data_IF_564429193833
#
_entry.id   IF_564429193833
#
_cell.length_a   1.000
_cell.length_b   1.000
_cell.length_c   1.000
_cell.angle_alpha   90.00
_cell.angle_beta   90.00
_cell.angle_gamma   90.00
#
_symmetry.space_group_name_H-M   'P 1'
#
loop_
_entity.id
_entity.type
_entity.pdbx_description
1 polymer ?
#
# COMPACT_ATOMS: atom_id res chain seq x y z
N UNK A 1 -9.61 26.10 -57.15
CA UNK A 1 -8.78 24.83 -56.18
C UNK A 1 -7.89 26.11 -55.33
N UNK A 2 -8.29 26.58 -53.98
CA UNK A 2 -7.29 27.20 -53.19
C UNK A 2 -6.59 26.50 -52.07
N UNK A 3 -4.93 26.40 -52.52
CA UNK A 3 -4.23 26.11 -51.16
C UNK A 3 -4.42 26.67 -50.04
N UNK A 4 -4.91 26.02 -49.26
CA UNK A 4 -4.50 26.00 -47.58
C UNK A 4 -2.83 25.94 -47.41
N UNK A 5 -2.82 27.11 -47.29
CA UNK A 5 -1.01 27.74 -46.96
C UNK A 5 -1.23 27.34 -45.40
N UNK A 6 -0.84 26.29 -44.97
CA UNK A 6 -0.33 26.08 -43.52
C UNK A 6 0.24 26.78 -43.22
N UNK A 7 0.40 27.70 -42.50
CA UNK A 7 1.59 28.42 -41.75
C UNK A 7 3.09 27.50 -41.16
N UNK A 8 4.13 27.52 -41.65
CA UNK A 8 5.35 27.18 -40.72
C UNK A 8 5.46 27.36 -39.47
N UNK A 9 4.58 28.75 -38.71
CA UNK A 9 4.20 28.66 -37.46
C UNK A 9 3.61 27.24 -36.86
N UNK A 10 2.17 27.37 -37.75
CA UNK A 10 1.26 26.24 -36.86
C UNK A 10 1.80 24.53 -36.94
N UNK A 11 3.30 24.65 -37.88
CA UNK A 11 3.49 22.92 -37.98
C UNK A 11 4.94 23.24 -36.89
N UNK A 12 5.66 24.23 -36.70
CA UNK A 12 6.25 24.14 -35.51
C UNK A 12 5.63 24.08 -33.94
N UNK A 13 4.27 24.78 -33.93
CA UNK A 13 3.69 24.74 -32.81
C UNK A 13 3.20 22.78 -32.50
N UNK A 14 2.83 21.95 -33.67
CA UNK A 14 2.19 21.05 -33.95
C UNK A 14 3.47 20.25 -33.14
N UNK A 15 4.47 20.22 -33.71
CA UNK A 15 5.66 19.97 -33.37
C UNK A 15 6.19 19.53 -32.22
N UNK A 16 5.80 21.14 -31.30
CA UNK A 16 6.37 21.23 -29.89
C UNK A 16 5.32 20.72 -29.18
N UNK A 17 3.88 20.66 -29.39
CA UNK A 17 2.45 20.23 -28.80
C UNK A 17 3.19 18.16 -28.73
N UNK A 18 3.88 17.80 -29.72
CA UNK A 18 4.33 16.77 -29.72
C UNK A 18 5.50 15.95 -28.69
N UNK A 19 6.41 17.14 -28.41
CA UNK A 19 7.49 16.90 -27.83
C UNK A 19 7.31 16.78 -26.19
N UNK A 20 5.69 17.05 -26.20
CA UNK A 20 5.04 16.47 -24.71
C UNK A 20 5.23 15.45 -24.36
N UNK A 21 5.48 14.40 -23.33
CA UNK A 21 5.99 13.46 -23.52
C UNK A 21 4.52 13.49 -22.06
N UNK A 22 3.61 12.48 -23.20
CA UNK A 22 2.28 12.23 -22.48
C UNK A 22 2.62 11.84 -21.12
N UNK A 23 2.44 12.54 -19.95
CA UNK A 23 2.74 12.40 -18.54
C UNK A 23 1.76 10.87 -18.32
N UNK A 24 1.80 9.77 -17.95
CA UNK A 24 0.28 8.84 -17.88
C UNK A 24 0.34 8.67 -16.39
N UNK A 25 -0.62 9.59 -15.63
CA UNK A 25 -1.02 8.93 -13.65
C UNK A 25 -0.47 7.57 -13.46
N UNK A 26 -0.08 7.19 -12.32
CA UNK A 26 -0.46 5.90 -11.97
C UNK A 26 -2.10 5.97 -11.46
N UNK A 27 -2.47 4.26 -10.98
CA UNK A 27 -3.69 4.60 -10.76
C UNK A 27 -3.62 3.48 -9.48
N UNK A 28 -4.52 3.45 -8.38
CA UNK A 28 -4.61 2.86 -7.61
C UNK A 28 -5.98 2.22 -7.47
N UNK A 29 -6.23 0.99 -8.14
CA UNK A 29 -7.39 0.44 -7.90
C UNK A 29 -7.61 -0.64 -6.17
N UNK A 30 -8.72 0.14 -5.66
CA UNK A 30 -8.88 0.06 -4.58
C UNK A 30 -10.22 -1.73 -4.78
N UNK A 31 -9.88 -2.69 -3.98
CA UNK A 31 -10.99 -3.88 -3.91
C UNK A 31 -11.47 -3.69 -2.39
N UNK A 32 -12.32 -4.37 -2.22
CA UNK A 32 -12.91 -4.93 -1.21
C UNK A 32 -13.47 -5.91 -1.10
N UNK A 33 -12.59 -7.04 -0.53
CA UNK A 33 -13.10 -8.84 -0.46
C UNK A 33 -13.49 -8.77 1.29
N UNK A 34 -14.00 -8.30 1.73
CA UNK A 34 -14.23 -8.00 3.00
C UNK A 34 -15.97 -8.35 2.89
N UNK A 35 -16.73 -8.99 3.59
CA UNK A 35 -17.84 -9.73 3.98
C UNK A 35 -18.91 -7.61 4.36
N UNK A 36 -17.64 -7.05 5.09
CA UNK A 36 -18.88 -5.73 5.19
C UNK A 36 -18.01 -4.38 4.96
N UNK A 37 -18.69 -3.50 4.75
CA UNK A 37 -18.66 -2.14 3.96
C UNK A 37 -16.86 -1.57 4.89
N UNK A 38 -16.35 -1.46 4.39
CA UNK A 38 -15.03 -0.41 4.60
C UNK A 38 -14.85 0.83 3.98
N UNK A 39 -14.10 1.68 4.35
CA UNK A 39 -14.15 2.86 4.21
C UNK A 39 -12.76 3.58 3.91
N UNK A 40 -12.17 3.42 2.99
CA UNK A 40 -10.85 3.42 2.10
C UNK A 40 -10.33 4.86 2.76
N UNK A 41 -9.22 5.62 3.34
CA UNK A 41 -8.78 6.88 3.62
C UNK A 41 -7.46 7.02 3.45
N UNK A 42 -7.14 7.88 2.76
CA UNK A 42 -5.50 8.55 2.35
C UNK A 42 -4.99 9.54 2.86
N UNK A 43 -4.23 10.10 2.92
CA UNK A 43 -2.98 10.93 3.34
C UNK A 43 -1.78 11.12 2.73
N UNK A 44 -2.30 12.15 1.32
CA UNK A 44 -0.82 12.66 1.06
C UNK A 44 0.17 13.65 1.69
N UNK A 45 1.46 12.64 2.04
CA UNK A 45 2.29 13.60 2.60
C UNK A 45 3.03 15.12 2.10
N UNK A 46 3.69 15.24 3.18
CA UNK A 46 3.76 16.67 3.08
C UNK A 46 4.53 17.38 1.60
N UNK A 47 4.44 18.36 0.66
CA UNK A 47 4.83 18.88 -0.11
C UNK A 47 4.72 18.01 -1.52
N UNK A 48 3.41 17.06 -1.69
CA UNK A 48 3.04 15.97 -2.76
C UNK A 48 1.45 16.45 -3.00
N UNK A 49 1.21 16.58 -4.22
CA UNK A 49 -0.22 16.56 -4.32
C UNK A 49 -1.37 16.37 -3.59
N UNK A 50 -2.09 16.69 -3.83
CA UNK A 50 -3.42 16.55 -2.78
C UNK A 50 -4.03 15.35 -3.82
N UNK A 51 -5.05 14.36 -3.37
CA UNK A 51 -5.36 13.50 -4.23
C UNK A 51 -6.79 13.79 -4.13
N UNK A 52 -7.52 13.54 -5.22
CA UNK A 52 -9.11 14.14 -5.31
C UNK A 52 -10.13 13.73 -4.45
N UNK A 53 -9.87 12.64 -3.54
CA UNK A 53 -10.45 12.18 -2.44
C UNK A 53 -9.53 11.87 -1.44
N UNK A 54 -9.85 11.85 -0.24
CA UNK A 54 -9.31 11.65 1.33
C UNK A 54 -9.86 10.57 1.78
N UNK A 55 -11.07 9.96 1.55
CA UNK A 55 -11.63 9.03 1.91
C UNK A 55 -13.58 8.64 1.07
N UNK A 56 -13.42 7.77 1.23
CA UNK A 56 -14.83 7.27 0.32
C UNK A 56 -15.60 5.78 1.04
N UNK A 57 -16.77 5.25 0.94
CA UNK A 57 -17.71 4.21 1.48
C UNK A 57 -16.98 3.46 0.14
N UNK A 58 -16.77 2.26 0.34
CA UNK A 58 -16.66 1.05 -0.49
C UNK A 58 -17.11 -0.37 -0.17
N UNK A 59 -18.47 -0.84 -0.15
CA UNK A 59 -19.62 -1.42 -0.28
C UNK A 59 -19.06 -2.93 -0.52
N UNK A 60 -19.30 -4.35 -0.20
CA UNK A 60 -18.49 -5.45 -0.04
C UNK A 60 -18.46 -6.15 -1.26
N UNK A 61 -17.50 -6.46 -1.84
CA UNK A 61 -17.39 -6.96 -3.51
C UNK A 61 -16.71 -5.57 -4.52
N UNK A 62 -17.23 -4.26 -4.01
CA UNK A 62 -16.94 -3.55 -4.92
C UNK A 62 -15.24 -2.93 -4.50
N UNK A 63 -15.19 -1.73 -5.99
CA UNK A 63 -13.77 -1.93 -6.32
C UNK A 63 -14.15 -0.41 -6.47
N UNK A 64 -13.25 0.79 -6.42
CA UNK A 64 -12.41 2.26 -6.92
C UNK A 64 -11.12 2.23 -7.60
N UNK A 65 -11.00 3.01 -8.54
CA UNK A 65 -9.69 3.37 -8.83
C UNK A 65 -9.82 4.88 -8.65
N UNK A 66 -8.46 5.27 -7.93
CA UNK A 66 -8.33 6.53 -7.80
C UNK A 66 -6.88 6.71 -8.98
N UNK A 67 -7.26 7.72 -9.03
CA UNK A 67 -5.94 8.20 -10.10
C UNK A 67 -4.71 9.10 -8.75
N UNK A 68 -3.49 8.60 -9.32
CA UNK A 68 -2.05 9.08 -8.51
C UNK A 68 -1.40 10.08 -9.48
N UNK A 69 -1.23 11.26 -9.03
CA UNK A 69 -0.14 11.42 -9.61
C UNK A 69 1.19 10.88 -9.57
N UNK A 70 2.20 11.19 -10.26
CA UNK A 70 3.45 10.36 -10.61
C UNK A 70 4.48 10.29 -9.71
N UNK A 71 4.47 11.60 -9.11
CA UNK A 71 5.37 11.84 -8.02
C UNK A 71 4.68 12.29 -6.77
N UNK A 72 4.21 11.64 -6.23
CA UNK A 72 3.21 11.23 -5.42
C UNK A 72 3.96 10.56 -3.60
N UNK A 73 4.17 11.03 -2.36
CA UNK A 73 4.65 10.33 -1.29
C UNK A 73 3.40 10.17 -0.30
N UNK A 74 2.53 9.26 0.26
CA UNK A 74 1.66 9.50 1.08
C UNK A 74 1.53 7.76 1.52
N UNK A 75 0.12 7.52 2.47
CA UNK A 75 -0.69 6.48 3.10
C UNK A 75 -1.92 6.48 2.56
N UNK A 76 -2.61 5.00 2.64
CA UNK A 76 -3.94 4.13 2.55
C UNK A 76 -4.30 3.43 3.85
N UNK A 77 -5.43 3.38 3.89
CA UNK A 77 -5.74 2.14 4.90
C UNK A 77 -7.27 2.54 5.20
N UNK A 78 -7.36 1.64 5.75
CA UNK A 78 -9.06 0.94 5.69
C UNK A 78 -9.84 0.87 7.05
N UNK A 79 -10.74 1.72 7.14
CA UNK A 79 -11.48 1.91 7.97
C UNK A 79 -12.46 1.20 8.43
N UNK A 80 -12.90 0.59 9.98
CA UNK A 80 -13.93 -0.56 9.62
C UNK A 80 -14.84 -0.41 10.76
N UNK A 81 -15.84 -0.75 10.36
CA UNK A 81 -17.30 -0.37 11.85
C UNK A 81 -17.49 1.08 11.64
N UNK A 82 -17.82 1.66 10.99
CA UNK A 82 -18.26 3.12 11.04
C UNK A 82 -19.30 3.38 10.88
N UNK A 83 -20.07 4.16 11.78
CA UNK A 83 -21.34 5.00 11.41
C UNK A 83 -21.99 6.13 11.50
N UNK A 84 -22.68 6.58 12.07
CA UNK A 84 -23.06 8.05 12.88
C UNK A 84 -22.86 8.29 14.00
N UNK A 85 -22.48 9.01 14.83
CA UNK A 85 -22.58 9.12 16.64
C UNK A 85 -23.44 9.72 16.79
N UNK A 86 -23.62 9.97 18.22
CA UNK A 86 -25.11 10.79 18.46
C UNK A 86 -25.17 12.09 18.35
N UNK A 87 -24.09 12.66 17.99
CA UNK A 87 -23.86 13.95 17.37
C UNK A 87 -23.91 13.87 16.16
N UNK A 88 -24.26 13.49 15.24
CA UNK A 88 -24.09 13.04 13.43
C UNK A 88 -23.02 13.06 13.15
N UNK A 89 -22.04 12.83 13.70
CA UNK A 89 -20.56 12.81 13.05
C UNK A 89 -20.15 11.56 12.37
N UNK A 90 -19.67 11.61 11.38
CA UNK A 90 -19.08 10.32 10.81
C UNK A 90 -18.01 9.51 11.88
N UNK A 91 -18.05 8.44 12.20
CA UNK A 91 -16.70 7.69 13.72
C UNK A 91 -16.98 6.28 12.48
N UNK A 92 -15.45 5.97 13.32
CA UNK A 92 -15.20 4.64 13.16
C UNK A 92 -14.51 3.68 14.22
N UNK A 93 -15.00 2.35 14.52
CA UNK A 93 -13.88 1.65 15.69
C UNK A 93 -12.70 1.23 15.27
N UNK A 94 -12.33 1.45 14.13
CA UNK A 94 -10.99 1.46 13.54
C UNK A 94 -10.26 2.03 12.50
N UNK A 95 -9.18 2.63 12.15
CA UNK A 95 -8.60 3.18 11.44
C UNK A 95 -9.28 4.98 10.96
N UNK A 96 -10.28 5.08 12.34
CA UNK A 96 -10.86 6.67 12.97
C UNK A 96 -9.85 7.55 12.12
N UNK A 97 -10.44 8.97 11.08
CA UNK A 97 -9.41 9.96 10.66
C UNK A 97 -9.75 11.22 11.52
N UNK A 98 -10.81 10.80 12.31
CA UNK A 98 -11.40 12.66 13.37
C UNK A 98 -11.81 13.24 12.64
N UNK A 99 -11.92 13.66 11.06
CA UNK A 99 -12.68 14.69 10.76
C UNK A 99 -13.92 14.38 10.84
N UNK A 100 -15.20 13.89 11.59
CA UNK A 100 -16.30 13.55 11.70
C UNK A 100 -16.56 13.37 10.44
N UNK A 101 -16.34 13.03 9.40
CA UNK A 101 -16.79 12.93 8.18
C UNK A 101 -16.28 11.83 7.01
N UNK A 102 -16.18 11.45 6.16
CA UNK A 102 -16.12 10.27 5.21
C UNK A 102 -14.91 10.70 4.51
N UNK A 103 -14.82 11.60 4.08
CA UNK A 103 -13.43 12.33 3.83
C UNK A 103 -12.69 12.68 5.07
N UNK A 104 -10.93 12.55 5.17
CA UNK A 104 -10.07 12.79 5.93
C UNK A 104 -9.78 14.16 6.59
N UNK A 105 -10.03 14.64 5.27
CA UNK A 105 -9.19 16.08 5.03
C UNK A 105 -7.60 16.71 5.51
N UNK A 106 -7.03 15.34 5.13
CA UNK A 106 -5.45 15.73 5.43
C UNK A 106 -5.20 14.95 7.22
N UNK A 107 -6.11 14.69 7.12
CA UNK A 107 -5.84 13.32 8.99
C UNK A 107 -5.42 12.41 8.92
N UNK A 108 -4.61 11.47 9.39
CA UNK A 108 -4.63 10.61 9.31
C UNK A 108 -5.46 9.20 10.00
N UNK A 109 -4.97 8.15 10.11
CA UNK A 109 -5.28 6.78 10.79
C UNK A 109 -5.39 7.28 12.34
N UNK A 110 -6.46 7.13 12.85
CA UNK A 110 -6.35 6.79 14.52
C UNK A 110 -5.20 5.08 15.06
N UNK A 111 -4.37 4.46 14.87
CA UNK A 111 -4.33 3.18 15.56
C UNK A 111 -5.26 2.54 16.44
N UNK A 112 -5.44 1.25 15.96
CA UNK A 112 -4.68 0.63 15.04
C UNK A 112 -5.17 0.51 13.62
N UNK A 113 -4.31 0.65 12.91
CA UNK A 113 -4.10 0.50 11.06
C UNK A 113 -3.61 -0.06 10.31
N UNK A 114 -3.86 -1.08 9.95
CA UNK A 114 -2.74 -1.52 8.75
C UNK A 114 -2.62 -0.49 7.57
N UNK A 115 -1.80 -0.04 7.36
CA UNK A 115 -1.15 1.12 6.45
C UNK A 115 -0.44 -0.04 5.13
N UNK A 116 -0.93 0.99 4.08
CA UNK A 116 0.13 0.65 3.05
C UNK A 116 0.75 2.06 2.37
N UNK A 117 1.85 2.14 2.81
CA UNK A 117 2.90 2.99 2.51
C UNK A 117 3.30 3.17 0.87
N UNK A 118 3.52 4.83 0.39
CA UNK A 118 3.96 4.42 -1.23
C UNK A 118 5.06 6.20 -1.32
N UNK A 119 6.09 5.89 -1.86
CA UNK A 119 6.66 6.60 -1.68
C UNK A 119 6.92 6.49 -4.05
N UNK A 120 5.82 7.65 -4.57
CA UNK A 120 6.35 7.48 -6.41
C UNK A 120 7.38 8.01 -6.69
N UNK A 121 8.14 7.70 -7.97
CA UNK A 121 9.43 8.11 -8.80
C UNK A 121 10.10 8.67 -7.80
N UNK A 122 10.29 8.22 -6.23
CA UNK A 122 11.36 8.69 -5.78
C UNK A 122 12.76 8.93 -5.52
N UNK A 123 14.05 7.96 -4.70
CA UNK A 123 15.50 8.20 -5.17
C UNK A 123 15.33 6.97 -6.21
N UNK A 124 16.35 8.21 -7.19
CA UNK A 124 16.53 7.13 -8.37
C UNK A 124 15.60 7.25 -9.48
N UNK A 125 14.43 7.33 -9.59
CA UNK A 125 13.28 7.49 -10.17
C UNK A 125 12.42 5.90 -10.00
N UNK A 126 12.49 5.32 -9.01
CA UNK A 126 11.83 4.25 -8.57
C UNK A 126 10.75 4.35 -7.44
N UNK A 127 10.04 3.82 -7.50
CA UNK A 127 8.62 3.73 -6.77
C UNK A 127 9.15 2.25 -5.18
N UNK A 128 8.38 3.15 -4.13
CA UNK A 128 8.78 2.49 -3.35
C UNK A 128 7.48 1.94 -2.35
N UNK A 129 7.15 1.11 -2.06
CA UNK A 129 5.75 0.57 -1.73
C UNK A 129 5.97 -0.31 -0.35
N UNK A 130 5.17 -0.99 0.56
CA UNK A 130 5.01 -1.90 1.79
C UNK A 130 3.62 -1.73 2.46
N UNK A 131 3.27 -3.05 2.88
CA UNK A 131 2.34 -2.48 4.35
C UNK A 131 2.92 -2.75 5.13
N UNK A 132 2.51 -1.53 6.10
CA UNK A 132 3.12 -1.59 7.39
C UNK A 132 2.28 -1.75 8.58
N UNK A 133 2.73 -2.71 9.56
CA UNK A 133 1.78 -2.80 10.78
C UNK A 133 2.23 -2.05 11.90
N UNK A 134 3.23 -0.86 12.18
CA UNK A 134 3.74 -0.01 12.95
C UNK A 134 2.62 0.67 13.64
N UNK A 135 1.42 1.36 13.14
CA UNK A 135 0.42 1.54 13.45
C UNK A 135 -0.77 0.61 14.36
N UNK A 136 0.00 -0.51 14.10
CA UNK A 136 -1.12 -2.25 14.58
C UNK A 136 -1.76 -2.40 13.06
N UNK A 137 -3.12 -3.61 13.82
CA UNK A 137 -3.05 -4.12 12.41
C UNK A 137 -4.84 -3.65 12.32
N UNK A 138 -5.35 -3.50 11.69
CA UNK A 138 -7.13 -3.79 11.29
C UNK A 138 -7.49 -4.78 10.78
N UNK A 139 -7.37 -4.73 9.22
CA UNK A 139 -7.70 -5.31 8.20
C UNK A 139 -6.76 -6.25 7.12
N UNK A 140 -7.20 -7.11 6.81
CA UNK A 140 -5.96 -7.72 6.03
C UNK A 140 -6.17 -6.67 4.92
N UNK A 141 -4.43 -6.67 4.64
CA UNK A 141 -4.35 -6.06 3.24
C UNK A 141 -3.19 -6.41 2.27
N UNK A 142 -3.35 -6.56 0.65
CA UNK A 142 -2.49 -7.04 -0.14
C UNK A 142 -2.17 -5.78 -1.14
N UNK A 143 -1.14 -5.43 -1.47
CA UNK A 143 -0.73 -4.23 -2.29
C UNK A 143 0.25 -5.44 -3.52
N UNK A 144 -0.39 -5.31 -4.83
CA UNK A 144 0.53 -5.77 -5.97
C UNK A 144 0.24 -4.57 -6.77
N UNK A 145 1.60 -3.89 -7.36
CA UNK A 145 1.69 -3.89 -8.24
C UNK A 145 1.75 -4.12 -9.68
N UNK A 146 1.43 -3.61 -10.79
CA UNK A 146 1.16 -4.08 -11.98
C UNK A 146 2.00 -3.20 -13.26
N UNK A 147 2.68 -3.42 -14.22
CA UNK A 147 3.60 -3.05 -15.09
C UNK A 147 4.80 -3.05 -14.25
N UNK A 148 5.69 -2.06 -15.22
CA UNK A 148 7.17 -2.14 -14.43
C UNK A 148 7.92 -2.98 -14.51
N UNK A 149 9.27 -2.51 -14.94
CA UNK A 149 10.69 -3.65 -15.16
C UNK A 149 11.23 -3.66 -13.83
N UNK A 150 11.20 -4.72 -12.89
CA UNK A 150 11.90 -5.14 -11.48
C UNK A 150 11.54 -5.89 -10.98
N UNK A 151 11.87 -6.31 -9.85
CA UNK A 151 11.59 -6.92 -8.53
C UNK A 151 10.29 -6.14 -8.07
N UNK A 152 9.21 -6.43 -8.45
CA UNK A 152 7.75 -5.88 -8.45
C UNK A 152 7.09 -6.81 -7.47
N UNK A 153 7.08 -7.39 -6.15
CA UNK A 153 7.02 -8.25 -5.33
C UNK A 153 6.08 -7.77 -4.57
N UNK A 154 4.58 -8.75 -4.32
CA UNK A 154 3.65 -8.21 -3.38
C UNK A 154 4.06 -8.04 -2.12
N UNK A 155 3.39 -7.17 -1.52
CA UNK A 155 3.90 -6.92 0.16
C UNK A 155 2.09 -6.86 0.49
N UNK A 156 1.97 -7.66 2.02
CA UNK A 156 0.76 -7.83 2.51
C UNK A 156 0.51 -8.61 3.82
N UNK A 157 -0.30 -7.99 4.79
CA UNK A 157 -0.95 -9.27 5.55
C UNK A 157 -1.97 -9.84 5.28
N UNK A 158 -1.89 -11.23 5.00
CA UNK A 158 -3.87 -11.61 4.30
C UNK A 158 -4.20 -12.31 5.95
N UNK A 159 -3.53 -12.60 6.40
CA UNK A 159 -3.70 -13.31 8.50
C UNK A 159 -4.67 -12.35 8.73
N UNK A 160 -5.75 -12.65 9.64
CA UNK A 160 -6.93 -12.37 10.37
C UNK A 160 -6.10 -12.10 11.75
N UNK A 161 -5.12 -10.92 12.08
CA UNK A 161 -4.79 -10.78 12.96
C UNK A 161 -5.41 -10.49 14.79
N UNK A 162 -6.94 -10.23 14.34
CA UNK A 162 -8.00 -9.57 15.37
C UNK A 162 -8.05 -11.10 16.20
N UNK A 163 -7.99 -12.21 15.54
CA UNK A 163 -8.51 -13.16 16.40
C UNK A 163 -7.54 -13.80 17.45
N UNK A 164 -6.33 -13.56 16.90
CA UNK A 164 -5.12 -14.14 17.31
C UNK A 164 -4.43 -12.76 17.92
N UNK A 165 -4.89 -12.11 18.11
CA UNK A 165 -4.48 -10.52 18.75
C UNK A 165 -4.45 -10.88 20.55
N UNK A 166 -3.48 -10.57 21.15
CA UNK A 166 -2.90 -10.46 22.76
C UNK A 166 -3.99 -9.52 23.24
N UNK A 167 -4.40 -9.78 24.15
CA UNK A 167 -5.75 -9.28 25.09
C UNK A 167 -4.64 -7.83 25.51
N UNK A 168 -3.64 -8.05 26.02
CA UNK A 168 -3.15 -6.04 26.05
C UNK A 168 -2.90 -5.42 24.99
N UNK A 169 -2.59 -6.40 23.64
CA UNK A 169 -2.96 -5.55 22.38
C UNK A 169 -4.41 -5.00 21.59
N UNK A 170 -5.38 -5.76 22.26
CA UNK A 170 -6.43 -5.41 21.93
C UNK A 170 -6.95 -4.51 21.43
N UNK A 171 -7.45 -3.54 20.22
CA UNK A 171 -7.92 -2.15 20.27
C UNK A 171 -9.55 -2.55 20.81
N UNK A 172 -9.62 -0.81 20.65
CA UNK A 172 -11.09 -0.46 21.22
C UNK A 172 -12.23 -1.06 20.69
N UNK A 173 -13.35 -1.90 21.60
CA UNK A 173 -14.58 -3.21 21.06
C UNK A 173 -13.94 -3.68 20.48
N UNK A 174 -12.69 -4.73 21.05
CA UNK A 174 -11.93 -5.49 20.66
C UNK A 174 -11.84 -5.34 18.96
N UNK A 175 -11.85 -4.48 18.30
CA UNK A 175 -11.22 -4.38 16.70
C UNK A 175 -9.79 -3.68 16.68
N UNK A 176 -9.47 -4.54 15.78
CA UNK A 176 -8.00 -4.15 15.52
C UNK A 176 -7.05 -5.04 16.19
N UNK A 177 -5.44 -4.43 16.23
CA UNK A 177 -4.56 -5.30 17.12
C UNK A 177 -3.67 -4.20 16.97
N UNK A 178 -3.54 -3.69 18.18
CA UNK A 178 -2.31 -2.42 18.76
C UNK A 178 -1.28 -3.12 18.18
N UNK A 179 0.07 -2.29 17.70
CA UNK A 179 1.03 -2.88 17.86
C UNK A 179 1.70 -2.83 19.42
N UNK A 180 3.06 -2.88 19.60
CA UNK A 180 3.80 -2.85 21.13
C UNK A 180 4.18 -1.40 21.31
N UNK A 181 4.36 -0.72 20.64
CA UNK A 181 4.44 0.77 20.07
C UNK A 181 3.45 1.88 20.64
N UNK A 182 2.15 0.89 20.10
CA UNK A 182 0.81 2.04 20.74
C UNK A 182 -0.07 1.42 21.55
N UNK A 183 0.60 0.23 22.48
CA UNK A 183 0.15 -0.18 23.32
C UNK A 183 0.75 0.04 24.46
N UNK A 184 2.62 0.19 24.36
CA UNK A 184 3.22 0.82 25.94
C UNK A 184 4.10 1.78 25.89
N UNK A 185 4.30 2.12 24.34
CA UNK A 185 4.91 3.38 24.25
C UNK A 185 6.74 3.70 24.52
N UNK A 186 7.17 2.34 24.69
CA UNK A 186 8.46 2.12 25.42
C UNK A 186 9.12 2.17 23.98
N UNK A 187 10.24 2.91 24.06
CA UNK A 187 11.15 3.51 22.91
C UNK A 187 12.10 2.16 21.98
N UNK A 188 11.99 0.80 23.25
CA UNK A 188 12.33 -0.35 22.05
C UNK A 188 11.47 -0.78 21.39
N UNK A 189 9.99 -0.43 21.53
CA UNK A 189 8.59 -0.60 20.86
C UNK A 189 8.76 0.18 19.79
N UNK A 190 8.68 1.28 20.30
CA UNK A 190 8.86 2.74 19.32
C UNK A 190 10.17 2.82 18.04
N UNK A 191 11.26 2.35 18.16
CA UNK A 191 12.11 2.46 17.69
C UNK A 191 12.91 3.69 17.74
N UNK A 192 12.94 4.66 18.87
CA UNK A 192 13.28 5.84 18.88
C UNK A 192 14.18 6.01 19.86
N UNK A 193 14.75 7.07 20.53
CA UNK A 193 16.17 7.27 21.44
C UNK A 193 17.05 6.42 20.98
N UNK A 194 17.62 5.97 22.05
CA UNK A 194 18.59 4.80 21.97
C UNK A 194 18.48 3.82 20.50
N UNK A 195 17.32 3.50 20.75
CA UNK A 195 16.61 2.05 19.95
C UNK A 195 16.51 2.46 18.26
N UNK A 196 16.78 3.67 17.78
CA UNK A 196 16.79 3.97 16.59
C UNK A 196 17.14 3.61 15.48
N UNK A 197 18.55 2.88 15.55
CA UNK A 197 19.27 2.44 14.32
C UNK A 197 19.01 0.66 14.54
N UNK A 198 19.55 0.44 12.90
CA UNK A 198 19.04 -1.41 12.63
C UNK A 198 19.64 -1.71 13.31
N UNK A 199 21.23 -1.52 13.78
CA UNK A 199 21.83 -2.54 14.58
C UNK A 199 21.92 -3.07 16.17
N UNK A 200 21.21 -2.14 16.82
CA UNK A 200 20.87 -2.26 18.31
C UNK A 200 19.54 -3.22 19.06
N UNK A 201 18.67 -3.97 17.47
CA UNK A 201 17.62 -4.31 18.03
C UNK A 201 17.49 -5.66 18.05
N UNK A 202 17.57 -5.78 19.99
CA UNK A 202 17.08 -7.24 20.37
C UNK A 202 15.94 -7.88 19.32
N UNK A 203 16.04 -9.19 19.22
CA UNK A 203 15.27 -9.89 18.69
C UNK A 203 14.70 -10.41 19.96
N UNK A 204 13.97 -9.23 21.10
CA UNK A 204 13.02 -10.11 22.21
C UNK A 204 12.25 -9.23 22.16
N UNK A 205 10.67 -9.95 21.26
CA UNK A 205 9.21 -9.74 22.05
C UNK A 205 8.92 -11.08 21.24
N UNK A 206 8.18 -11.39 22.37
CA UNK A 206 8.02 -12.90 22.27
C UNK A 206 6.52 -12.18 21.18
N UNK A 207 5.79 -11.25 21.30
CA UNK A 207 4.72 -10.65 20.33
C UNK A 207 5.17 -10.79 18.96
N UNK A 208 6.41 -10.65 18.40
CA UNK A 208 6.90 -10.70 16.92
C UNK A 208 7.07 -12.20 16.48
N UNK A 209 7.17 -13.24 17.19
CA UNK A 209 7.51 -14.05 16.64
C UNK A 209 5.68 -14.78 16.99
N UNK A 210 4.75 -14.49 17.63
CA UNK A 210 3.16 -14.73 17.49
C UNK A 210 2.68 -14.50 16.14
N UNK A 211 2.90 -13.18 15.49
CA UNK A 211 2.03 -12.59 14.91
C UNK A 211 2.56 -12.58 13.35
N UNK A 212 3.58 -12.56 13.14
CA UNK A 212 4.53 -12.22 12.38
C UNK A 212 4.81 -13.17 10.89
N UNK A 213 4.87 -14.63 11.21
CA UNK A 213 5.20 -15.70 10.41
C UNK A 213 4.51 -15.90 8.93
N UNK A 214 3.82 -15.44 9.08
CA UNK A 214 2.76 -15.57 7.79
C UNK A 214 2.28 -14.95 7.07
N UNK A 215 2.79 -13.08 7.57
CA UNK A 215 2.11 -12.07 6.41
C UNK A 215 3.82 -11.69 5.40
N UNK A 216 3.48 -11.59 4.37
CA UNK A 216 4.13 -11.58 3.22
C UNK A 216 5.28 -10.11 3.07
N UNK A 217 6.60 -10.38 3.33
CA UNK A 217 7.44 -9.10 3.33
C UNK A 217 6.43 -8.06 4.35
N UNK A 218 6.06 -8.09 5.64
CA UNK A 218 5.43 -7.30 6.17
C UNK A 218 6.81 -6.50 7.19
N UNK A 219 6.67 -5.18 7.18
CA UNK A 219 7.55 -4.46 8.30
C UNK A 219 6.38 -4.25 9.57
N UNK A 220 7.03 -3.90 10.60
CA UNK A 220 6.08 -2.95 11.41
C UNK A 220 5.85 -3.42 12.57
N UNK A 221 5.22 -4.72 12.81
CA UNK A 221 4.75 -5.29 14.22
C UNK A 221 5.90 -4.69 15.03
N UNK A 222 7.57 -4.67 14.79
CA UNK A 222 8.54 -4.85 15.89
C UNK A 222 10.01 -3.87 14.76
N UNK A 223 9.77 -4.25 13.93
CA UNK A 223 11.13 -4.03 13.08
C UNK A 223 11.20 -2.63 12.58
N UNK A 224 12.22 -2.38 13.33
CA UNK A 224 12.82 -0.89 13.02
C UNK A 224 13.77 -0.69 11.68
N UNK A 225 13.95 -1.99 10.70
CA UNK A 225 14.00 -1.96 9.57
C UNK A 225 12.65 -1.52 8.92
N UNK A 226 12.69 -0.79 8.00
CA UNK A 226 11.39 -0.67 6.53
C UNK A 226 12.27 -1.16 5.70
N UNK A 227 11.65 -2.33 5.17
CA UNK A 227 11.83 -3.16 3.78
C UNK A 227 10.77 -2.56 2.72
N UNK A 228 11.25 -1.65 1.72
CA UNK A 228 10.25 -1.54 0.67
C UNK A 228 10.35 -2.65 -0.53
N UNK A 229 9.10 -2.47 -1.20
CA UNK A 229 9.10 -3.18 -2.63
C UNK A 229 9.45 -2.15 -3.56
N UNK A 230 10.24 -2.59 -4.70
CA UNK A 230 11.24 -1.42 -5.28
C UNK A 230 10.89 -1.82 -6.58
N UNK A 231 10.70 -1.06 -7.84
CA UNK A 231 10.54 -1.10 -8.96
C UNK A 231 10.21 0.13 -9.73
N UNK A 232 10.63 0.25 -10.83
CA UNK A 232 10.20 1.25 -11.69
C UNK A 232 8.78 1.49 -12.04
N UNK A 233 8.33 3.02 -12.69
CA UNK A 233 8.04 3.77 -12.47
C UNK A 233 5.87 3.00 -12.43
N UNK A 234 4.93 3.05 -11.83
CA UNK A 234 3.65 2.06 -12.43
C UNK A 234 2.89 2.62 -12.95
N UNK A 235 1.97 2.41 -14.07
CA UNK A 235 0.67 3.13 -14.44
C UNK A 235 -0.21 2.43 -13.60
N UNK A 236 0.14 1.51 -12.92
CA UNK A 236 -1.62 0.53 -12.22
C UNK A 236 -0.91 -0.41 -10.90
N UNK A 237 -1.45 0.14 -9.87
CA UNK A 237 -1.58 -0.95 -8.57
C UNK A 237 -2.57 -1.34 -7.91
N UNK A 238 -2.80 -2.42 -7.23
CA UNK A 238 -3.48 -2.89 -7.46
C UNK A 238 -3.71 -3.22 -5.49
N UNK A 239 -4.57 -2.74 -4.51
CA UNK A 239 -5.33 -3.02 -3.12
C UNK A 239 -6.12 -3.27 -3.09
N UNK A 240 -5.86 -5.10 -2.20
CA UNK A 240 -6.62 -5.73 -1.88
C UNK A 240 -6.82 -5.77 -0.49
N UNK A 241 -8.25 -5.51 0.27
CA UNK A 241 -8.59 -5.75 1.53
C UNK A 241 -9.73 -7.05 1.93
N UNK A 242 -9.44 -7.93 3.33
CA UNK A 242 -9.47 -9.33 3.74
C UNK A 242 -9.33 -9.99 1.84
N UNK A 243 -8.72 -10.14 1.49
CA UNK A 243 -8.06 -11.04 0.30
C UNK A 243 -7.81 -12.52 1.19
N UNK A 244 -8.67 -13.67 0.53
CA UNK A 244 -8.68 -14.91 1.25
C UNK A 244 -7.78 -15.60 1.65
N UNK A 245 -7.06 -15.91 2.67
CA UNK A 245 -5.98 -16.79 3.21
C UNK A 245 -5.71 -18.62 2.36
N UNK A 246 -6.77 -18.75 1.43
CA UNK A 246 -7.13 -19.93 0.58
C UNK A 246 -5.88 -19.69 -0.58
N UNK A 247 -5.86 -18.74 -0.45
CA UNK A 247 -4.25 -18.29 -2.28
C UNK A 247 -3.32 -18.44 -1.50
N UNK A 248 -2.65 -19.63 -1.77
CA UNK A 248 -1.53 -19.79 -1.13
C UNK A 248 -0.82 -18.82 -3.07
N UNK A 249 0.25 -18.51 -2.56
CA UNK A 249 1.39 -17.85 -3.07
C UNK A 249 2.66 -19.00 -3.44
N UNK A 250 2.84 -19.27 -4.22
CA UNK A 250 3.89 -20.67 -4.70
C UNK A 250 4.81 -19.22 -5.55
N UNK A 251 6.06 -19.65 -4.85
CA UNK A 251 7.24 -19.01 -5.67
C UNK A 251 8.02 -19.93 -6.40
N UNK A 252 7.32 -19.33 -7.28
CA UNK A 252 8.09 -20.88 -8.27
C UNK A 252 9.65 -20.21 -8.62
N UNK A 253 10.28 -21.32 -9.10
CA UNK A 253 12.02 -21.08 -9.01
C UNK A 253 12.33 -20.38 -10.03
N UNK A 254 13.60 -19.46 -9.30
CA UNK A 254 13.86 -18.74 -10.22
C UNK A 254 13.18 -16.96 -9.61
N UNK A 255 12.50 -16.78 -8.85
CA UNK A 255 12.04 -15.05 -8.54
C UNK A 255 11.13 -14.36 -9.49
N UNK A 256 10.35 -15.44 -10.48
CA UNK A 256 9.54 -14.40 -11.74
C UNK A 256 8.57 -14.61 -11.52
N UNK A 257 7.88 -15.25 -10.57
CA UNK A 257 6.44 -15.06 -10.68
C UNK A 257 5.64 -15.22 -9.11
N UNK A 258 4.31 -14.43 -8.97
CA UNK A 258 3.85 -14.53 -7.64
C UNK A 258 2.19 -15.38 -8.03
N UNK A 259 2.42 -16.69 -8.10
CA UNK A 259 0.81 -16.89 -8.36
C UNK A 259 0.21 -17.37 -7.03
N UNK A 260 -1.34 -16.07 -7.01
CA UNK A 260 -2.18 -16.47 -6.02
C UNK A 260 -3.08 -17.59 -6.31
N UNK A 261 -2.96 -18.91 -5.94
CA UNK A 261 -4.16 -19.55 -6.18
C UNK A 261 -5.28 -19.98 -5.72
N UNK A 262 -5.80 -19.23 -5.87
CA UNK A 262 -7.26 -19.28 -4.83
C UNK A 262 -8.29 -20.53 -4.85
N UNK A 263 -8.16 -21.80 -3.77
CA UNK A 263 -9.43 -22.78 -4.13
C UNK A 263 -10.51 -22.26 -4.91
N UNK A 264 -10.88 -23.08 -5.92
CA UNK A 264 -12.12 -22.90 -6.36
C UNK A 264 -12.10 -21.33 -7.71
N UNK A 265 -10.96 -20.72 -7.99
CA UNK A 265 -10.72 -19.91 -8.89
C UNK A 265 -9.55 -19.71 -9.50
N UNK A 266 -8.56 -20.79 -9.98
CA UNK A 266 -7.37 -19.97 -10.60
C UNK A 266 -7.91 -18.67 -11.35
N UNK A 267 -7.21 -17.70 -10.87
CA UNK A 267 -6.56 -16.74 -11.98
C UNK A 267 -5.22 -16.77 -11.62
N UNK A 268 -4.97 -16.94 -12.85
CA UNK A 268 -3.37 -16.92 -12.77
C UNK A 268 -3.41 -15.53 -13.17
N UNK A 269 -1.95 -14.95 -12.94
CA UNK A 269 -2.16 -13.48 -13.82
C UNK A 269 -0.81 -13.99 -13.98
N UNK A 270 -0.91 -14.29 -15.17
CA UNK A 270 -0.16 -14.72 -16.77
C UNK A 270 1.11 -12.92 -16.41
N UNK A 271 2.61 -13.18 -16.06
CA UNK A 271 3.72 -12.23 -16.38
C UNK A 271 4.22 -12.64 -17.14
N UNK A 272 3.87 -12.09 -18.55
CA UNK A 272 4.72 -12.50 -20.00
C UNK A 272 5.73 -11.63 -19.77
N UNK A 273 7.38 -12.11 -19.78
CA UNK A 273 8.52 -11.77 -19.74
C UNK A 273 9.44 -12.44 -21.27
N UNK A 274 9.30 -11.62 -21.95
CA UNK A 274 10.59 -11.68 -22.70
C UNK A 274 11.72 -12.39 -22.73
N UNK A 275 12.40 -13.12 -23.26
CA UNK A 275 13.92 -13.46 -23.13
C UNK A 275 14.80 -12.23 -23.31
N UNK A 276 15.90 -12.91 -22.21
CA UNK A 276 17.02 -12.30 -22.18
C UNK A 276 17.88 -12.93 -22.27
N UNK A 277 18.64 -13.03 -23.40
CA UNK A 277 20.15 -14.08 -23.71
C UNK A 277 21.52 -13.32 -22.62
N UNK A 278 21.60 -14.28 -22.30
CA UNK A 278 23.09 -14.51 -21.45
C UNK A 278 24.08 -14.10 -22.49
N UNK A 279 25.02 -13.05 -22.09
CA UNK A 279 26.32 -12.68 -21.90
C UNK A 279 26.37 -11.31 -21.82
N UNK A 280 27.98 -11.99 -21.22
CA UNK A 280 29.11 -9.96 -20.59
C UNK A 280 28.40 -9.27 -19.83
N UNK A 281 29.16 -9.20 -18.58
CA UNK A 281 29.83 -8.09 -18.81
C UNK A 281 30.68 -8.38 -16.92
N UNK A 282 32.03 -8.67 -17.12
CA UNK A 282 33.15 -9.13 -15.88
C UNK A 282 33.29 -7.90 -15.49
N UNK A 283 33.91 -7.32 -14.10
CA UNK A 283 34.64 -6.88 -13.67
C UNK A 283 35.44 -5.60 -14.12
N UNK A 284 34.53 -4.72 -13.52
CA UNK A 284 35.31 -3.26 -12.92
C UNK A 284 35.21 -2.45 -11.70
N UNK A 285 36.20 -2.61 -10.46
CA UNK A 285 35.79 -2.27 -9.31
C UNK A 285 35.13 -1.73 -8.63
#
# INVERSE_FOLDING_TARGET
>A
MGCLHLSSTFLSFLFLISLLSEVNPASFKIVNRCRHTIWPGFLSGANTPQLPTTGFVLNPGKSRTVTIPRSWSGRLWGRALCGQDSSGKFVCLSGDCGSGQIECSGSGAKPPATLAEFTLNGAGGLDFYDVSLVDGYNLPMLVVAKGGKGNCSATGCLLDLNGACPPQLRGDGGVGCRSACEAFGDPQYCCSGAFGTPDELITSSYFARLLIPDCLQLLGFHVCHKKYSVSPLHSKVLIFYCQSNTCKFSKALNFKYVQLECSNKLKAFVFHSIHTNHSHFGKMF
#
